data_IF_950825004561
#
_entry.id   IF_950825004561
#
_cell.length_a   1.000
_cell.length_b   1.000
_cell.length_c   1.000
_cell.angle_alpha   90.00
_cell.angle_beta   90.00
_cell.angle_gamma   90.00
#
_symmetry.space_group_name_H-M   'P 1'
#
loop_
_entity.id
_entity.type
_entity.pdbx_description
1 polymer ?
#
# COMPACT_ATOMS: atom_id res chain seq x y z
N UNK A 1 3.86 16.77 -8.24
CA UNK A 1 4.17 15.85 -8.69
C UNK A 1 2.64 15.29 -9.75
N UNK A 2 2.36 15.43 -10.87
CA UNK A 2 0.83 15.35 -11.59
C UNK A 2 0.16 13.98 -11.04
N UNK A 3 -1.06 14.02 -11.24
CA UNK A 3 -1.64 13.20 -10.81
C UNK A 3 -2.03 12.00 -12.47
N UNK A 4 -2.15 10.75 -12.03
CA UNK A 4 -2.14 9.86 -13.51
C UNK A 4 -3.67 10.56 -14.25
N UNK A 5 -3.12 9.73 -15.44
CA UNK A 5 -4.03 11.03 -16.16
C UNK A 5 -5.41 10.10 -16.49
N UNK A 6 -5.76 8.47 -16.43
CA UNK A 6 -7.25 8.02 -16.73
C UNK A 6 -7.12 6.84 -15.83
N UNK A 7 -8.47 7.93 -14.28
CA UNK A 7 -9.10 7.13 -13.54
C UNK A 7 -9.69 5.41 -14.26
N UNK A 8 -10.24 4.76 -13.85
CA UNK A 8 -10.47 3.75 -14.05
C UNK A 8 -12.41 3.44 -13.53
N UNK A 9 -13.07 3.32 -14.40
CA UNK A 9 -14.72 3.54 -13.85
C UNK A 9 -14.59 1.46 -14.45
N UNK A 10 -15.86 0.94 -13.64
CA UNK A 10 -15.69 -0.50 -13.45
C UNK A 10 -16.64 -1.06 -15.26
N UNK A 11 -15.52 -1.69 -16.26
CA UNK A 11 -16.41 -1.82 -17.07
C UNK A 11 -17.05 -3.54 -16.90
N UNK A 12 -18.32 -3.76 -17.38
CA UNK A 12 -19.38 -4.62 -16.51
C UNK A 12 -18.91 -6.43 -17.14
N UNK A 13 -19.08 -6.18 -18.91
CA UNK A 13 -18.75 -7.37 -19.54
C UNK A 13 -17.24 -8.14 -20.26
N UNK A 14 -16.26 -7.40 -20.55
CA UNK A 14 -15.30 -8.54 -20.99
C UNK A 14 -14.48 -9.09 -19.73
N UNK A 15 -14.76 -8.49 -18.45
CA UNK A 15 -13.87 -9.22 -17.41
C UNK A 15 -14.66 -10.51 -17.03
N UNK A 16 -15.45 -11.33 -17.14
CA UNK A 16 -15.77 -12.60 -16.76
C UNK A 16 -15.04 -13.86 -17.54
N UNK A 17 -14.50 -13.78 -18.89
CA UNK A 17 -13.70 -14.88 -19.24
C UNK A 17 -12.37 -14.80 -18.67
N UNK A 18 -11.84 -13.52 -18.87
CA UNK A 18 -10.96 -13.23 -18.31
C UNK A 18 -10.67 -13.68 -16.81
N UNK A 19 -11.35 -13.40 -16.41
CA UNK A 19 -11.64 -13.90 -14.48
C UNK A 19 -11.26 -15.71 -14.78
N UNK A 20 -12.02 -16.20 -15.47
CA UNK A 20 -12.03 -17.84 -15.64
C UNK A 20 -10.69 -18.59 -16.16
N UNK A 21 -10.11 -17.90 -16.96
CA UNK A 21 -8.44 -18.24 -17.43
C UNK A 21 -7.85 -18.03 -16.63
N UNK A 22 -7.79 -16.93 -16.17
CA UNK A 22 -7.03 -16.48 -14.82
C UNK A 22 -6.40 -17.48 -13.81
N UNK A 23 -8.30 -17.75 -13.09
CA UNK A 23 -8.40 -18.96 -11.85
C UNK A 23 -7.50 -19.98 -12.46
N UNK A 24 -8.06 -20.75 -13.72
CA UNK A 24 -7.67 -21.95 -14.07
C UNK A 24 -6.33 -21.77 -14.45
N UNK A 25 -5.37 -21.24 -14.70
CA UNK A 25 -3.85 -20.42 -14.75
C UNK A 25 -3.39 -20.99 -13.30
N UNK A 26 -3.52 -20.21 -12.94
CA UNK A 26 -3.36 -20.50 -11.31
C UNK A 26 -2.86 -21.50 -10.49
N UNK A 27 -3.78 -22.50 -10.84
CA UNK A 27 -4.00 -23.67 -10.67
C UNK A 27 -2.88 -24.48 -10.98
N UNK A 28 -2.64 -24.08 -12.34
CA UNK A 28 -2.13 -24.92 -13.41
C UNK A 28 -0.74 -25.00 -13.97
N UNK A 29 -0.15 -23.29 -14.22
CA UNK A 29 0.97 -22.96 -14.90
C UNK A 29 2.12 -22.75 -13.72
N UNK A 30 3.30 -22.94 -14.18
CA UNK A 30 4.30 -22.28 -13.58
C UNK A 30 4.83 -20.83 -13.20
N UNK A 31 5.18 -20.26 -12.21
CA UNK A 31 5.21 -18.94 -11.94
C UNK A 31 6.08 -18.18 -13.22
N UNK A 32 6.33 -18.64 -13.83
CA UNK A 32 7.18 -17.69 -15.04
C UNK A 32 5.67 -17.89 -16.21
N UNK A 33 5.31 -18.73 -16.51
CA UNK A 33 4.34 -18.68 -17.30
C UNK A 33 2.88 -18.03 -16.80
N UNK A 34 2.42 -18.06 -15.71
CA UNK A 34 1.55 -17.16 -15.26
C UNK A 34 2.07 -15.82 -15.07
N UNK A 35 2.97 -15.33 -14.90
CA UNK A 35 3.60 -14.31 -15.39
C UNK A 35 3.51 -13.28 -16.78
N UNK A 36 4.27 -14.55 -17.83
CA UNK A 36 3.51 -13.90 -19.28
C UNK A 36 2.03 -13.85 -19.40
N UNK A 37 0.88 -14.68 -19.13
CA UNK A 37 -0.01 -15.00 -19.38
C UNK A 37 -0.62 -13.90 -18.59
N UNK A 38 -0.22 -13.28 -17.36
CA UNK A 38 -0.96 -12.40 -16.88
C UNK A 38 -0.22 -10.83 -17.40
N UNK A 39 0.45 -10.90 -17.70
CA UNK A 39 1.44 -9.68 -18.65
C UNK A 39 0.39 -9.65 -19.97
N UNK A 40 -0.13 -10.63 -20.51
CA UNK A 40 -0.75 -10.64 -21.84
C UNK A 40 -1.94 -10.27 -21.37
N UNK A 41 -2.38 -10.78 -20.62
CA UNK A 41 -4.30 -10.40 -20.32
C UNK A 41 -4.37 -8.69 -19.70
N UNK A 42 -2.92 -8.13 -19.52
CA UNK A 42 -3.05 -6.80 -18.79
C UNK A 42 -2.74 -6.10 -20.40
N UNK A 43 -1.59 -6.16 -21.11
CA UNK A 43 -1.66 -5.72 -22.52
C UNK A 43 -2.79 -5.91 -23.46
N UNK A 44 -3.74 -6.65 -23.16
CA UNK A 44 -4.76 -7.06 -24.36
C UNK A 44 -6.16 -6.29 -23.82
N UNK A 45 -5.77 -5.76 -22.64
CA UNK A 45 -7.03 -5.80 -21.74
C UNK A 45 -7.91 -6.24 -21.54
N UNK A 46 -8.24 -7.74 -21.54
CA UNK A 46 -8.95 -8.54 -21.36
C UNK A 46 -9.65 -9.28 -20.05
N UNK A 47 -8.69 -8.96 -19.01
CA UNK A 47 -9.13 -8.25 -18.15
C UNK A 47 -8.90 -7.37 -16.91
N UNK A 48 -9.54 -6.65 -16.08
CA UNK A 48 -8.72 -6.39 -15.36
C UNK A 48 -10.01 -5.73 -14.20
N UNK A 49 -9.23 -6.76 -13.32
CA UNK A 49 -10.16 -7.01 -11.69
C UNK A 49 -9.31 -5.28 -10.93
N UNK A 50 -10.50 -4.26 -10.65
CA UNK A 50 -10.33 -3.45 -9.90
C UNK A 50 -11.22 -3.43 -9.15
N UNK A 51 -11.10 -3.27 -7.74
CA UNK A 51 -11.20 -3.06 -6.48
C UNK A 51 -11.76 -1.70 -6.22
N UNK A 52 -12.65 -1.32 -6.32
CA UNK A 52 -13.24 -0.11 -5.59
C UNK A 52 -12.69 0.61 -4.34
N UNK A 53 -11.87 1.88 -4.51
CA UNK A 53 -11.24 2.49 -3.45
C UNK A 53 -11.92 2.23 -2.13
N UNK A 54 -13.24 2.80 -2.08
CA UNK A 54 -14.22 2.22 -1.04
C UNK A 54 -14.35 1.17 -0.14
N UNK A 55 -14.36 -0.34 -1.28
CA UNK A 55 -13.45 -1.33 -1.03
C UNK A 55 -12.43 -1.57 -0.16
N UNK A 56 -11.39 -0.66 -0.88
CA UNK A 56 -9.95 -0.88 -0.29
C UNK A 56 -9.87 -0.24 1.18
N UNK A 57 -10.57 0.89 0.66
CA UNK A 57 -10.66 1.53 2.36
C UNK A 57 -10.93 0.78 3.36
N UNK A 58 -12.40 0.11 3.16
CA UNK A 58 -12.74 -0.42 4.76
C UNK A 58 -11.86 -1.79 4.77
N UNK A 59 -11.20 -2.42 3.53
CA UNK A 59 -10.93 -3.64 3.68
C UNK A 59 -9.38 -3.21 4.83
N UNK A 60 -8.82 -2.55 3.90
CA UNK A 60 -7.21 -1.92 4.60
C UNK A 60 -7.19 -1.33 6.21
N UNK A 61 -8.65 -0.69 6.35
CA UNK A 61 -8.50 -0.11 7.53
C UNK A 61 -9.24 -1.13 8.55
N UNK A 62 -9.43 -2.39 8.15
CA UNK A 62 -10.20 -3.32 9.19
C UNK A 62 -9.58 -3.64 10.10
N UNK A 63 -9.82 -3.22 11.45
CA UNK A 63 -9.16 -3.67 12.87
C UNK A 63 -8.69 -2.65 13.32
N UNK A 64 -8.25 -1.47 12.64
CA UNK A 64 -8.14 -0.07 13.41
C UNK A 64 -8.96 0.75 13.93
N UNK A 65 -8.84 1.72 14.98
CA UNK A 65 -9.66 2.17 15.66
C UNK A 65 -10.53 3.09 15.11
N UNK A 66 -12.39 3.04 15.91
CA UNK A 66 -13.12 3.86 14.26
C UNK A 66 -12.71 4.80 14.25
N UNK A 67 -11.79 5.90 15.24
CA UNK A 67 -11.95 7.40 14.53
C UNK A 67 -10.91 7.45 13.51
N UNK A 68 -9.90 6.65 13.20
CA UNK A 68 -8.63 6.02 11.99
C UNK A 68 -9.57 5.90 11.03
N UNK A 69 -10.50 5.13 11.22
CA UNK A 69 -11.63 4.26 9.89
C UNK A 69 -12.47 5.55 9.29
N UNK A 70 -13.01 6.06 10.40
CA UNK A 70 -13.93 7.36 9.81
C UNK A 70 -13.25 8.49 9.25
N UNK A 71 -11.63 8.58 9.52
CA UNK A 71 -10.84 9.16 9.04
C UNK A 71 -10.50 8.98 7.22
N UNK A 72 -10.12 7.87 7.43
CA UNK A 72 -9.99 7.29 6.09
C UNK A 72 -11.13 7.23 4.91
N UNK A 73 -12.06 6.81 5.56
CA UNK A 73 -13.27 7.17 4.43
C UNK A 73 -13.43 8.46 4.02
N UNK A 74 -13.06 9.07 4.09
CA UNK A 74 -13.28 10.30 3.87
C UNK A 74 -12.21 10.64 2.88
N UNK A 75 -11.05 9.77 2.58
CA UNK A 75 -10.05 9.76 1.65
C UNK A 75 -10.77 9.99 0.40
N UNK A 76 -10.68 10.94 -0.72
CA UNK A 76 -11.15 10.65 -1.60
C UNK A 76 -9.74 9.62 -2.62
N UNK A 77 -10.35 8.29 -3.15
CA UNK A 77 -9.26 7.36 -3.33
C UNK A 77 -9.57 6.76 -4.71
N UNK A 78 -8.76 7.00 -5.70
CA UNK A 78 -8.86 6.70 -7.41
C UNK A 78 -8.26 5.74 -7.59
N UNK A 79 -8.64 4.87 -8.34
CA UNK A 79 -7.64 3.68 -9.35
C UNK A 79 -7.24 3.95 -10.75
N UNK A 80 -5.98 3.88 -11.06
CA UNK A 80 -5.99 4.36 -12.14
C UNK A 80 -5.43 3.28 -13.16
N UNK A 81 -5.28 3.75 -14.71
CA UNK A 81 -4.42 2.41 -15.71
C UNK A 81 -3.71 2.37 -15.32
N UNK A 82 -2.67 2.07 -14.83
CA UNK A 82 -1.17 1.66 -14.31
C UNK A 82 -0.94 0.04 -14.49
N UNK A 83 0.22 -0.44 -14.52
CA UNK A 83 0.88 -1.37 -14.00
C UNK A 83 1.24 -1.50 -12.63
N UNK A 84 1.65 -0.63 -12.16
CA UNK A 84 2.31 -0.45 -11.11
C UNK A 84 2.24 1.08 -10.50
N UNK A 85 2.38 1.33 -8.82
CA UNK A 85 2.57 2.22 -7.99
C UNK A 85 1.29 2.98 -7.57
N UNK A 86 1.35 4.34 -7.21
CA UNK A 86 0.33 5.03 -6.56
C UNK A 86 1.09 6.01 -5.26
N UNK A 87 0.36 6.82 -4.86
CA UNK A 87 0.79 7.28 -4.03
C UNK A 87 -0.34 8.50 -3.34
N UNK A 88 0.24 9.01 -1.95
CA UNK A 88 -0.47 9.96 -1.52
C UNK A 88 -0.34 11.70 -2.08
N UNK A 89 -1.32 12.41 -3.00
CA UNK A 89 -1.15 13.42 -3.33
C UNK A 89 -1.26 14.44 -1.87
N UNK A 90 -0.35 15.24 -1.15
CA UNK A 90 -0.79 16.12 -0.01
C UNK A 90 -1.31 16.97 -0.42
N UNK A 91 -1.03 17.72 -1.66
CA UNK A 91 -1.70 18.99 -2.10
C UNK A 91 -3.05 19.20 -2.93
N UNK A 92 -3.55 17.91 -3.16
CA UNK A 92 -4.87 17.15 -3.42
C UNK A 92 -5.44 16.82 -2.40
N UNK A 93 -5.13 16.28 -1.35
CA UNK A 93 -5.64 15.59 -0.29
C UNK A 93 -6.38 14.37 -0.83
N UNK A 94 -5.46 13.69 -1.73
CA UNK A 94 -6.22 12.67 -2.64
C UNK A 94 -5.13 11.12 -2.45
N UNK A 95 -6.12 9.47 -3.11
CA UNK A 95 -4.59 8.61 -3.05
C UNK A 95 -5.08 8.34 -4.33
N UNK A 96 -4.14 7.88 -5.11
CA UNK A 96 -4.27 7.31 -6.74
C UNK A 96 -3.20 5.86 -6.35
N UNK A 97 -3.98 4.92 -6.55
CA UNK A 97 -3.43 3.60 -6.55
C UNK A 97 -3.54 3.13 -8.16
N UNK A 98 -2.40 2.42 -8.54
CA UNK A 98 -2.80 1.88 -9.49
C UNK A 98 -3.37 0.59 -9.51
N UNK A 99 -4.41 0.11 -11.01
CA UNK A 99 -5.37 -0.90 -10.71
C UNK A 99 -4.51 -2.10 -10.91
N UNK A 100 -3.40 -2.09 -11.81
CA UNK A 100 -2.55 -3.45 -12.30
C UNK A 100 -1.28 -3.71 -11.52
N UNK A 101 -1.30 -3.31 -10.52
CA UNK A 101 -0.05 -3.40 -9.81
C UNK A 101 1.02 -4.90 -9.45
N UNK A 102 -0.41 -5.55 -9.43
CA UNK A 102 -0.11 -6.91 -10.10
C UNK A 102 -1.42 -6.93 -11.21
N UNK A 103 -0.99 -8.13 -11.95
CA UNK A 103 -2.38 -7.85 -12.90
C UNK A 103 -3.52 -9.03 -12.31
N UNK A 104 -3.99 -9.29 -11.50
CA UNK A 104 -4.33 -9.80 -10.62
C UNK A 104 -4.35 -9.29 -9.26
N UNK A 105 -4.75 -8.19 -8.80
CA UNK A 105 -4.94 -8.07 -7.25
C UNK A 105 -4.64 -8.89 -6.19
N UNK A 106 -3.63 -9.55 -6.26
CA UNK A 106 -3.18 -9.97 -4.51
C UNK A 106 -4.39 -9.56 -3.52
N UNK A 107 -5.25 -9.84 -3.00
CA UNK A 107 -6.10 -8.82 -2.14
C UNK A 107 -5.59 -8.25 -1.01
N UNK A 108 -4.79 -9.30 -0.66
CA UNK A 108 -3.81 -9.04 0.74
C UNK A 108 -2.74 -7.57 -0.09
N UNK A 109 -2.12 -7.79 -1.37
CA UNK A 109 -0.94 -7.39 -1.54
C UNK A 109 -1.54 -5.15 -2.19
N UNK A 110 -2.68 -5.37 -2.39
CA UNK A 110 -3.49 -4.32 -2.86
C UNK A 110 -4.30 -3.94 -1.61
N UNK A 111 -4.24 -4.60 -0.42
CA UNK A 111 -4.82 -3.97 0.97
C UNK A 111 -3.70 -3.53 1.86
N UNK A 112 -2.44 -3.99 1.07
CA UNK A 112 -0.72 -3.61 2.07
C UNK A 112 -0.62 -1.91 1.47
N UNK A 113 -0.32 -1.97 0.26
CA UNK A 113 -0.21 -0.60 -0.35
C UNK A 113 -1.38 0.31 -0.39
N UNK A 114 -2.63 0.03 -0.42
CA UNK A 114 -3.99 0.97 0.25
C UNK A 114 -3.57 1.03 1.63
N UNK A 115 -3.59 0.22 2.57
CA UNK A 115 -3.35 0.63 3.91
C UNK A 115 -2.39 1.71 4.09
N UNK A 116 -0.73 1.37 3.39
CA UNK A 116 -0.01 1.92 3.33
C UNK A 116 -0.02 3.41 2.85
N UNK A 117 -0.80 4.24 2.12
CA UNK A 117 -0.68 5.08 1.37
C UNK A 117 -2.66 5.87 2.18
N UNK A 118 -3.23 4.83 2.95
CA UNK A 118 -4.16 5.44 3.90
C UNK A 118 -3.61 6.28 5.05
N UNK A 119 -2.16 5.52 5.36
CA UNK A 119 -2.01 5.88 6.56
C UNK A 119 -1.06 7.64 6.46
N UNK A 120 -0.32 7.64 4.71
CA UNK A 120 -0.03 9.13 4.61
C UNK A 120 -1.38 9.55 4.69
N UNK A 121 -2.75 9.32 4.21
CA UNK A 121 -3.42 10.42 4.25
C UNK A 121 -3.98 10.82 5.76
N UNK A 122 -4.06 10.02 6.58
CA UNK A 122 -4.65 9.86 8.12
C UNK A 122 -3.32 10.45 9.01
N UNK A 123 -2.21 10.22 8.86
CA UNK A 123 -1.09 11.46 9.15
C UNK A 123 -1.28 12.88 8.97
N UNK A 124 -1.42 13.27 7.30
CA UNK A 124 -1.78 14.38 7.22
C UNK A 124 -2.79 14.83 7.53
N UNK A 125 -3.98 14.22 8.10
CA UNK A 125 -5.01 14.71 8.33
C UNK A 125 -5.41 14.51 10.09
N UNK A 126 -4.61 14.12 10.35
CA UNK A 126 -5.12 13.56 12.15
C UNK A 126 -4.13 14.92 12.89
N UNK A 127 -4.43 15.22 13.90
CA UNK A 127 -3.93 16.53 14.42
C UNK A 127 -3.10 16.29 15.65
N UNK A 128 -2.89 14.96 15.69
CA UNK A 128 -1.48 14.01 16.89
C UNK A 128 0.15 14.21 15.58
N UNK A 129 -0.31 14.37 13.98
CA UNK A 129 0.77 13.88 13.26
C UNK A 129 1.23 15.65 13.24
N UNK A 130 2.73 15.53 12.90
CA UNK A 130 3.18 17.01 12.90
C UNK A 130 4.48 16.65 11.72
N UNK A 131 3.68 17.55 11.14
CA UNK A 131 4.50 17.72 9.42
C UNK A 131 5.58 18.46 9.60
N UNK A 132 5.86 19.23 10.55
CA UNK A 132 6.91 19.84 10.67
C UNK A 132 8.08 19.12 11.12
N UNK A 133 7.92 17.53 11.44
CA UNK A 133 8.71 16.71 12.04
C UNK A 133 9.23 15.44 11.15
N UNK A 134 8.82 16.11 9.88
CA UNK A 134 9.06 15.03 8.49
C UNK A 134 10.83 15.90 8.07
N UNK A 135 11.17 16.87 8.57
CA UNK A 135 11.98 17.38 7.99
C UNK A 135 13.63 16.80 9.04
N UNK A 136 13.59 15.92 9.67
CA UNK A 136 14.08 15.74 10.68
C UNK A 136 14.90 13.37 9.99
N UNK A 137 15.10 13.68 8.58
CA UNK A 137 15.58 12.56 8.48
C UNK A 137 16.39 11.38 9.18
N UNK A 138 18.22 12.70 9.42
CA UNK A 138 19.15 12.43 10.32
C UNK A 138 18.85 11.87 11.53
N UNK A 139 17.59 12.41 12.13
CA UNK A 139 17.12 11.73 13.85
C UNK A 139 16.55 10.73 13.62
N UNK A 140 15.78 10.01 12.53
CA UNK A 140 15.34 9.05 12.91
C UNK A 140 15.72 7.86 12.59
N UNK A 141 16.98 8.04 11.39
CA UNK A 141 18.16 7.05 11.65
C UNK A 141 18.87 6.58 12.71
N UNK A 142 19.44 7.91 12.90
CA UNK A 142 20.01 7.52 14.43
C UNK A 142 19.69 7.02 15.29
N UNK A 143 18.47 7.67 15.55
CA UNK A 143 17.51 6.84 17.16
C UNK A 143 17.26 5.64 16.22
N UNK A 144 16.47 4.85 15.29
CA UNK A 144 16.48 3.78 14.80
C UNK A 144 17.70 2.92 15.19
N UNK A 145 19.06 3.62 14.80
CA UNK A 145 19.75 2.41 15.06
C UNK A 145 20.53 2.72 16.49
N UNK A 146 19.99 3.50 16.99
CA UNK A 146 20.53 3.44 18.37
C UNK A 146 19.57 2.75 19.21
N UNK A 147 18.52 2.37 18.78
CA UNK A 147 17.42 1.33 19.64
C UNK A 147 18.29 -0.26 19.22
N UNK A 148 19.07 -0.52 18.56
CA UNK A 148 19.19 -1.81 18.27
C UNK A 148 19.47 -2.62 19.67
N UNK A 149 19.78 -1.88 20.77
CA UNK A 149 20.10 -3.05 22.18
C UNK A 149 18.36 -3.28 22.83
N UNK A 150 17.57 -2.46 22.59
CA UNK A 150 15.93 -2.33 22.88
C UNK A 150 15.33 -3.19 22.23
N UNK A 151 15.23 -3.22 20.70
CA UNK A 151 14.49 -3.95 19.82
C UNK A 151 15.23 -5.38 19.81
N UNK A 152 16.17 -5.92 20.40
CA UNK A 152 16.36 -7.14 20.17
C UNK A 152 15.32 -8.26 20.95
N UNK A 153 14.73 -7.70 21.39
CA UNK A 153 13.35 -8.55 22.22
C UNK A 153 12.30 -8.40 21.38
N UNK A 154 12.17 -7.93 20.03
CA UNK A 154 11.02 -7.66 19.27
C UNK A 154 12.04 -7.75 17.78
N UNK A 155 11.82 -9.00 17.72
CA UNK A 155 12.42 -10.01 16.14
C UNK A 155 12.37 -9.46 15.14
N UNK A 156 10.66 -9.36 14.96
CA UNK A 156 9.74 -9.03 14.33
C UNK A 156 9.95 -7.46 13.36
N UNK A 157 10.13 -6.55 14.35
CA UNK A 157 10.45 -5.39 14.05
C UNK A 157 11.97 -5.25 13.91
N UNK A 158 12.69 -5.66 14.40
CA UNK A 158 13.77 -5.75 14.70
C UNK A 158 14.03 -6.35 13.08
N UNK A 159 14.00 -7.51 12.07
CA UNK A 159 14.29 -7.64 10.77
C UNK A 159 13.90 -6.65 9.84
N UNK A 160 13.02 -6.25 9.83
CA UNK A 160 11.67 -5.54 9.59
C UNK A 160 12.43 -4.23 9.05
N UNK A 161 13.10 -3.26 10.24
CA UNK A 161 14.12 -2.09 10.31
C UNK A 161 15.28 -2.48 9.99
N UNK A 162 16.01 -3.14 9.84
CA UNK A 162 17.38 -3.64 9.29
C UNK A 162 17.49 -4.52 8.11
N UNK A 163 16.43 -5.19 7.88
CA UNK A 163 16.67 -6.27 6.17
C UNK A 163 15.74 -4.87 5.83
N UNK A 164 14.69 -4.34 5.58
CA UNK A 164 14.01 -4.23 4.77
C UNK A 164 13.81 -1.86 5.05
N UNK A 165 13.20 -1.64 6.04
CA UNK A 165 13.49 -0.26 5.94
C UNK A 165 14.43 0.66 5.65
N UNK A 166 15.37 0.29 6.65
CA UNK A 166 16.85 1.30 6.79
C UNK A 166 17.44 1.34 5.02
N UNK A 167 17.56 -0.19 4.03
CA UNK A 167 17.61 0.03 2.93
C UNK A 167 17.02 0.38 1.96
N UNK A 168 15.79 0.91 2.33
CA UNK A 168 15.38 1.70 1.53
C UNK A 168 16.09 3.27 0.88
N UNK A 169 17.00 3.53 1.43
CA UNK A 169 17.69 4.33 1.58
C UNK A 169 17.29 5.97 1.72
N UNK A 170 16.48 6.50 0.86
CA UNK A 170 16.25 8.18 1.06
C UNK A 170 14.86 7.60 1.72
N UNK A 171 13.91 6.62 0.54
CA UNK A 171 12.27 6.57 1.32
C UNK A 171 12.56 5.90 2.24
N UNK A 172 13.87 5.69 3.24
CA UNK A 172 13.56 5.14 5.19
C UNK A 172 13.08 6.65 5.44
N UNK A 173 12.17 6.98 5.43
CA UNK A 173 12.22 8.71 6.11
C UNK A 173 11.04 8.56 6.86
N UNK A 174 10.65 9.35 7.63
CA UNK A 174 9.44 9.84 8.91
C UNK A 174 8.43 9.63 8.37
N UNK A 175 7.97 10.02 7.00
CA UNK A 175 6.34 9.82 6.51
C UNK A 175 6.50 8.38 6.25
N UNK A 176 7.58 7.96 5.49
CA UNK A 176 7.50 6.33 5.16
C UNK A 176 7.45 5.86 6.80
N UNK A 177 8.23 5.47 7.52
CA UNK A 177 7.73 5.37 8.53
C UNK A 177 6.40 5.19 9.16
N UNK A 178 6.19 5.64 9.34
CA UNK A 178 4.67 6.58 10.00
C UNK A 178 3.59 5.62 9.06
N UNK A 179 4.08 5.66 7.73
CA UNK A 179 3.23 4.55 6.83
C UNK A 179 2.92 3.30 7.14
N UNK A 180 4.34 2.69 6.78
CA UNK A 180 4.73 1.44 7.08
C UNK A 180 4.68 0.31 8.24
N UNK A 181 4.63 1.50 9.41
CA UNK A 181 4.05 0.80 11.31
C UNK A 181 2.77 0.07 10.65
N UNK A 182 2.24 0.62 10.62
CA UNK A 182 0.40 0.15 10.61
C UNK A 182 0.35 -0.84 9.75
N UNK A 183 0.89 -0.53 8.65
CA UNK A 183 1.02 -1.29 7.60
C UNK A 183 1.78 -2.87 7.76
N UNK A 184 2.51 -2.53 8.55
CA UNK A 184 3.41 -3.74 8.82
C UNK A 184 3.06 -4.67 10.04
N UNK A 185 2.71 -3.49 11.00
CA UNK A 185 2.46 -4.72 12.83
C UNK A 185 1.18 -4.03 13.12
N UNK A 186 0.17 -4.92 13.38
CA UNK A 186 -0.86 -4.62 13.25
C UNK A 186 -1.33 -4.78 14.54
N UNK A 187 -0.30 -5.78 15.33
CA UNK A 187 0.01 -5.90 16.76
C UNK A 187 0.41 -4.88 17.12
N UNK A 188 0.23 -3.71 18.57
CA UNK A 188 1.16 -3.24 18.76
C UNK A 188 2.35 -3.86 19.90
N UNK A 189 1.88 -4.87 20.23
CA UNK A 189 2.88 -5.77 21.33
C UNK A 189 4.32 -6.15 20.19
N UNK A 190 4.25 -5.97 18.69
CA UNK A 190 5.54 -6.25 17.94
C UNK A 190 5.80 -5.29 17.70
N UNK A 191 5.90 -4.08 18.76
CA UNK A 191 6.53 -2.78 18.40
C UNK A 191 7.43 -2.46 19.85
N UNK A 192 8.67 -2.12 19.65
CA UNK A 192 9.10 -1.08 20.95
C UNK A 192 8.41 -0.30 21.54
N UNK A 193 8.65 -0.08 22.83
CA UNK A 193 8.05 0.66 23.59
C UNK A 193 8.46 2.36 23.20
#
# INVERSE_FOLDING_TARGET
MAAPHRKLERVAVPNAMGHLVLAFAERTLRPPELTRLRDQLWRTQTYLYVTPGPVLIERALEGFPPEIRALGARCPFFRYDARGGGGYWPDRNEIWLAAGVETYEGLRQVRLSSCHELFHFICWNHSRYRSDEDRGFGRLRKVVADSRPVVKDYPRYRGWVTASFLRQGDHANVVEYFADIPTNFRDTAELPP
#
